data_IF_876779642987
#
_entry.id   IF_876779642987
#
_cell.length_a   1.000
_cell.length_b   1.000
_cell.length_c   1.000
_cell.angle_alpha   90.00
_cell.angle_beta   90.00
_cell.angle_gamma   90.00
#
_symmetry.space_group_name_H-M   'P 1'
#
loop_
_entity.id
_entity.type
_entity.pdbx_description
1 polymer ?
#
# COMPACT_ATOMS: atom_id res chain seq x y z
N UNK A 1 2.10 5.11 74.43
CA UNK A 1 1.22 4.42 73.93
C UNK A 1 0.95 4.95 72.80
N UNK A 2 1.40 4.12 71.41
CA UNK A 2 1.39 4.46 70.01
C UNK A 2 0.08 3.91 69.47
N UNK A 3 -0.64 4.80 68.75
CA UNK A 3 -1.86 4.66 68.43
C UNK A 3 -1.61 4.28 66.52
N UNK A 4 -1.23 2.53 66.10
CA UNK A 4 -1.46 2.48 65.29
C UNK A 4 -2.91 2.73 64.59
N UNK A 5 -2.51 3.87 63.47
CA UNK A 5 -3.15 4.18 62.79
C UNK A 5 -3.42 2.53 61.48
N UNK A 6 -4.09 2.14 61.31
CA UNK A 6 -3.95 1.01 60.42
C UNK A 6 -5.59 1.93 59.52
N UNK A 7 -4.30 2.34 58.10
CA UNK A 7 -4.90 2.49 56.99
C UNK A 7 -5.22 1.33 56.23
N UNK A 8 -6.67 1.11 56.51
CA UNK A 8 -7.80 -0.20 55.59
C UNK A 8 -8.24 1.12 54.24
N UNK A 9 -6.97 0.92 53.60
CA UNK A 9 -7.63 0.72 51.89
C UNK A 9 -8.57 0.29 51.39
N UNK A 10 -9.41 0.69 51.56
CA UNK A 10 -11.20 0.57 50.53
C UNK A 10 -10.46 -0.25 49.37
N UNK A 11 -11.29 -1.55 49.44
CA UNK A 11 -11.20 -2.16 48.41
C UNK A 11 -11.79 -1.43 46.42
N UNK A 12 -11.11 -1.68 45.58
CA UNK A 12 -11.38 -1.05 44.49
C UNK A 12 -13.05 -1.43 44.06
N UNK A 13 -13.63 -2.12 44.54
CA UNK A 13 -14.64 -2.53 44.29
C UNK A 13 -15.44 -1.19 45.11
N UNK A 14 -15.82 -1.29 46.42
CA UNK A 14 -16.20 -0.03 46.98
C UNK A 14 -15.71 1.31 46.64
N UNK A 15 -15.02 1.55 46.66
CA UNK A 15 -14.01 2.80 45.98
C UNK A 15 -14.68 2.92 44.66
N UNK A 16 -15.00 1.79 43.61
CA UNK A 16 -15.77 2.36 42.28
C UNK A 16 -17.38 2.54 42.90
N UNK A 17 -17.92 2.25 43.90
CA UNK A 17 -19.49 2.33 44.06
C UNK A 17 -19.69 3.25 44.87
N UNK A 18 -18.75 4.02 45.41
CA UNK A 18 -18.58 5.42 45.56
C UNK A 18 -18.43 6.31 45.14
N UNK A 19 -17.88 5.78 44.32
CA UNK A 19 -17.23 7.06 43.01
C UNK A 19 -18.82 6.72 42.25
N UNK A 20 -19.28 5.62 42.14
CA UNK A 20 -20.89 5.72 41.49
C UNK A 20 -21.91 6.63 41.66
N UNK A 21 -22.16 6.46 43.25
CA UNK A 21 -23.03 6.82 43.76
C UNK A 21 -22.87 8.75 44.32
N UNK A 22 -21.75 9.15 44.33
CA UNK A 22 -21.57 10.47 44.96
C UNK A 22 -20.52 11.49 44.48
N UNK A 23 -20.42 10.73 43.06
CA UNK A 23 -19.04 10.93 42.53
C UNK A 23 -20.14 11.92 41.56
N UNK A 24 -18.73 13.31 41.19
CA UNK A 24 -19.65 13.72 40.13
C UNK A 24 -19.04 13.71 38.12
N UNK A 25 -20.13 13.66 37.57
CA UNK A 25 -19.80 13.07 36.39
C UNK A 25 -19.76 13.77 35.35
N UNK A 26 -18.58 13.63 34.34
CA UNK A 26 -18.09 14.21 32.87
C UNK A 26 -17.57 13.22 32.33
N UNK A 27 -17.78 13.68 31.32
CA UNK A 27 -17.33 13.31 29.75
C UNK A 27 -16.24 12.91 29.75
N UNK A 28 -15.56 12.02 29.53
CA UNK A 28 -13.85 12.20 28.69
C UNK A 28 -14.05 12.64 27.53
N UNK A 29 -13.38 13.65 27.32
CA UNK A 29 -13.14 14.76 26.28
C UNK A 29 -12.19 14.57 25.14
N UNK A 30 -12.05 14.54 23.74
CA UNK A 30 -11.47 14.30 22.96
C UNK A 30 -10.66 15.55 21.72
N UNK A 31 -9.83 15.71 21.90
CA UNK A 31 -9.07 16.68 20.99
C UNK A 31 -8.99 16.54 19.74
N UNK A 32 -9.45 16.51 18.58
CA UNK A 32 -9.46 15.67 17.83
C UNK A 32 -8.07 16.25 16.78
N UNK A 33 -8.00 17.46 17.01
CA UNK A 33 -6.44 18.01 15.93
C UNK A 33 -5.37 17.15 16.72
N UNK A 34 -5.07 16.94 18.21
CA UNK A 34 -4.37 16.31 18.52
C UNK A 34 -4.09 14.87 18.21
N UNK A 35 -5.35 14.09 18.58
CA UNK A 35 -5.40 13.25 18.03
C UNK A 35 -5.12 13.06 16.65
N UNK A 36 -5.86 13.57 15.38
CA UNK A 36 -5.08 13.64 14.32
C UNK A 36 -3.55 13.52 13.81
N UNK A 37 -2.75 14.41 14.47
CA UNK A 37 -1.65 14.78 14.87
C UNK A 37 -1.22 13.93 15.29
N UNK A 38 -0.93 13.13 16.16
CA UNK A 38 -0.25 11.88 16.80
C UNK A 38 -0.55 10.57 16.03
N UNK A 39 -1.73 10.56 15.22
CA UNK A 39 -2.02 9.67 14.25
C UNK A 39 -1.07 9.66 13.10
N UNK A 40 -0.82 11.24 12.61
CA UNK A 40 0.28 11.70 11.26
C UNK A 40 1.49 11.29 11.61
N UNK A 41 1.65 11.22 13.24
CA UNK A 41 3.36 11.43 13.57
C UNK A 41 3.72 9.90 13.59
N UNK A 42 2.78 9.19 13.38
CA UNK A 42 3.26 7.77 13.42
C UNK A 42 3.48 7.22 11.98
N UNK A 43 2.84 7.53 10.94
CA UNK A 43 2.78 7.83 9.25
C UNK A 43 4.31 8.45 8.86
N UNK A 44 5.53 7.79 8.98
CA UNK A 44 6.49 8.32 9.08
C UNK A 44 6.87 7.49 7.10
N UNK A 45 6.52 7.43 6.57
CA UNK A 45 6.81 6.19 5.51
C UNK A 45 6.28 7.65 4.36
N UNK A 46 6.85 7.51 3.53
CA UNK A 46 7.03 8.56 1.64
C UNK A 46 5.33 7.89 1.97
N UNK A 47 4.66 8.89 0.62
CA UNK A 47 3.24 8.44 0.20
C UNK A 47 2.13 7.80 0.85
N UNK A 48 2.32 7.89 1.86
CA UNK A 48 1.24 7.30 2.72
C UNK A 48 -0.03 7.96 2.77
N UNK A 49 -0.31 8.95 2.25
CA UNK A 49 -1.73 9.38 1.26
C UNK A 49 -1.80 9.19 0.09
N UNK A 50 -0.77 9.01 -1.15
CA UNK A 50 -0.93 8.18 -1.70
C UNK A 50 -1.70 6.64 -1.80
N UNK A 51 -0.71 5.93 -0.66
CA UNK A 51 -1.48 4.35 -0.60
C UNK A 51 -2.99 4.75 -0.18
N UNK A 52 -3.22 5.48 0.69
CA UNK A 52 -4.42 5.19 1.41
C UNK A 52 -5.99 5.69 0.03
N UNK A 53 -5.34 6.87 -0.46
CA UNK A 53 -6.48 7.24 -1.30
C UNK A 53 -6.58 6.13 -2.53
N UNK A 54 -5.28 5.24 -3.02
CA UNK A 54 -5.47 4.36 -4.05
C UNK A 54 -6.35 3.67 -3.32
N UNK A 55 -6.05 2.69 -2.09
CA UNK A 55 -6.52 1.73 -1.87
C UNK A 55 -7.93 1.79 -1.31
N UNK A 56 -8.16 2.85 -0.69
CA UNK A 56 -9.78 3.35 -0.96
C UNK A 56 -10.69 3.14 -2.33
N UNK A 57 -9.60 3.84 -3.55
CA UNK A 57 -10.73 3.61 -4.54
C UNK A 57 -10.56 2.31 -4.90
N UNK A 58 -9.65 1.28 -4.74
CA UNK A 58 -9.22 -0.21 -5.06
C UNK A 58 -10.87 -1.05 -4.21
N UNK A 59 -11.14 -0.65 -3.19
CA UNK A 59 -11.86 -0.72 -2.27
C UNK A 59 -13.02 -0.56 -2.64
N UNK A 60 -13.73 0.56 -2.87
CA UNK A 60 -14.80 1.15 -3.66
C UNK A 60 -14.63 0.42 -5.45
N UNK A 61 -14.11 -1.07 -5.78
CA UNK A 61 -14.00 -1.52 -7.09
C UNK A 61 -13.87 -0.55 -8.18
N UNK A 62 -12.73 0.76 -7.93
CA UNK A 62 -12.70 1.37 -9.19
C UNK A 62 -11.76 0.88 -10.00
N UNK A 63 -11.56 0.90 -11.34
CA UNK A 63 -10.80 0.51 -12.37
C UNK A 63 -10.01 1.27 -12.83
N UNK A 64 -10.07 2.83 -12.46
CA UNK A 64 -9.02 3.53 -12.85
C UNK A 64 -8.39 4.65 -11.68
N UNK A 65 -7.73 4.89 -11.23
CA UNK A 65 -7.05 5.99 -10.15
C UNK A 65 -6.59 6.92 -11.15
N UNK A 66 -6.83 8.25 -10.74
CA UNK A 66 -6.24 9.56 -11.45
C UNK A 66 -5.59 10.25 -10.01
N UNK A 67 -4.00 10.63 -10.11
CA UNK A 67 -3.49 11.48 -9.34
C UNK A 67 -2.99 12.39 -9.94
N UNK A 68 -4.05 13.72 -9.59
CA UNK A 68 -3.64 15.20 -10.39
C UNK A 68 -3.00 16.25 -9.32
N UNK A 69 -1.55 16.58 -10.08
CA UNK A 69 -1.31 17.88 -9.02
C UNK A 69 -1.23 18.92 -9.73
N UNK A 70 -1.78 20.40 -9.27
CA UNK A 70 -1.80 21.58 -9.81
C UNK A 70 -0.08 22.23 -8.66
N UNK A 71 0.53 22.81 -9.94
CA UNK A 71 1.36 23.72 -9.43
C UNK A 71 1.70 25.20 -10.10
N UNK A 72 2.29 26.31 -9.40
CA UNK A 72 2.01 27.44 -9.69
C UNK A 72 2.82 27.56 -11.45
N UNK A 73 3.38 26.45 -12.01
CA UNK A 73 3.72 26.43 -13.07
C UNK A 73 2.77 26.77 -14.50
N UNK A 74 2.62 27.55 -15.42
CA UNK A 74 1.64 27.74 -16.60
C UNK A 74 1.60 26.46 -17.23
N UNK A 75 -0.06 26.44 -17.82
CA UNK A 75 -0.64 25.28 -18.54
C UNK A 75 0.06 24.85 -19.95
N UNK A 76 1.10 25.52 -20.50
CA UNK A 76 1.59 25.61 -21.88
C UNK A 76 2.61 24.96 -21.42
N UNK A 77 3.06 24.08 -20.65
CA UNK A 77 4.19 23.53 -20.27
C UNK A 77 4.21 22.45 -21.50
N UNK A 78 5.06 22.19 -22.41
CA UNK A 78 5.04 20.85 -23.12
C UNK A 78 6.13 19.73 -22.66
N UNK A 79 7.23 19.69 -21.43
CA UNK A 79 7.26 18.54 -21.51
C UNK A 79 7.55 18.84 -19.56
N UNK A 80 7.92 17.49 -19.26
CA UNK A 80 8.04 17.23 -18.05
C UNK A 80 8.79 17.92 -16.95
N UNK A 81 10.15 18.94 -17.34
CA UNK A 81 10.90 19.42 -16.95
C UNK A 81 10.74 20.43 -16.57
N UNK A 82 9.28 21.33 -17.14
CA UNK A 82 9.15 22.53 -16.93
C UNK A 82 8.49 22.34 -15.47
N UNK A 83 8.13 21.43 -15.07
CA UNK A 83 7.32 21.84 -13.59
C UNK A 83 8.24 21.27 -12.50
N UNK A 84 9.82 21.23 -12.84
CA UNK A 84 11.01 21.03 -11.84
C UNK A 84 10.62 22.24 -11.02
N UNK A 85 11.04 22.17 -9.72
CA UNK A 85 10.70 23.15 -8.55
C UNK A 85 9.56 24.17 -8.59
N UNK A 86 8.65 23.75 -9.27
CA UNK A 86 7.61 24.15 -8.83
C UNK A 86 6.97 23.73 -7.73
N UNK A 87 6.25 25.01 -7.35
CA UNK A 87 4.92 24.83 -5.71
C UNK A 87 3.86 23.93 -6.24
N UNK A 88 3.50 22.71 -5.12
CA UNK A 88 2.20 22.13 -5.69
C UNK A 88 1.44 23.07 -4.40
N UNK A 89 -0.15 23.37 -5.29
CA UNK A 89 -1.24 24.30 -4.71
C UNK A 89 -2.11 23.22 -4.27
N UNK A 90 -2.60 22.20 -5.27
CA UNK A 90 -3.69 21.05 -4.65
C UNK A 90 -3.21 19.76 -5.29
N UNK A 91 -3.85 19.15 -4.58
CA UNK A 91 -3.52 17.52 -5.31
C UNK A 91 -4.74 17.20 -4.99
N UNK A 92 -5.60 16.13 -6.42
CA UNK A 92 -6.57 15.48 -6.39
C UNK A 92 -6.41 14.31 -6.34
N UNK A 93 -7.14 13.70 -5.74
CA UNK A 93 -7.09 12.39 -6.51
C UNK A 93 -8.80 11.64 -6.81
N UNK A 94 -8.80 11.01 -8.28
CA UNK A 94 -9.88 10.74 -8.83
C UNK A 94 -10.25 9.48 -9.09
N UNK A 95 -11.35 9.03 -8.54
CA UNK A 95 -11.40 7.42 -8.99
C UNK A 95 -12.79 7.32 -9.81
N UNK A 96 -12.98 6.12 -10.80
CA UNK A 96 -14.28 5.64 -11.38
C UNK A 96 -15.03 4.60 -10.78
N UNK A 97 -14.95 4.42 -8.99
CA UNK A 97 -15.54 2.93 -8.28
C UNK A 97 -16.80 3.94 -7.62
N UNK A 98 -17.04 3.19 -6.69
CA UNK A 98 -18.88 2.98 -6.49
C UNK A 98 -18.51 4.74 -5.63
N UNK A 99 -19.87 5.43 -6.10
CA UNK A 99 -20.48 6.59 -5.49
C UNK A 99 -20.48 6.20 -3.69
N UNK A 100 -19.88 7.28 -2.60
CA UNK A 100 -20.68 7.33 -1.80
C UNK A 100 -21.93 7.06 -0.97
N UNK A 101 -22.60 6.35 -0.48
CA UNK A 101 -23.53 6.11 0.19
C UNK A 101 -23.85 6.45 1.48
N UNK A 102 -25.21 6.94 2.41
CA UNK A 102 -25.10 7.05 3.72
C UNK A 102 -24.37 6.69 4.45
N UNK A 103 -23.98 5.58 4.17
CA UNK A 103 -22.73 5.14 5.56
C UNK A 103 -21.52 5.39 4.85
N UNK A 104 -21.28 5.14 3.79
CA UNK A 104 -19.73 6.03 3.11
C UNK A 104 -19.34 7.11 3.97
N UNK A 105 -20.69 7.99 3.51
CA UNK A 105 -20.16 9.21 4.65
C UNK A 105 -20.18 9.28 5.97
N UNK A 106 -21.35 8.98 6.40
CA UNK A 106 -21.10 8.90 7.85
C UNK A 106 -19.55 8.39 8.25
N UNK A 107 -18.88 7.03 7.45
CA UNK A 107 -17.75 6.78 8.49
C UNK A 107 -16.85 7.49 7.82
N UNK A 108 -16.98 8.26 6.43
CA UNK A 108 -15.32 9.31 6.48
C UNK A 108 -15.49 9.85 7.72
N UNK A 109 -16.62 10.83 8.09
CA UNK A 109 -16.49 11.36 8.95
C UNK A 109 -16.18 11.17 10.44
N UNK A 110 -16.51 10.33 10.38
CA UNK A 110 -16.34 9.37 11.80
C UNK A 110 -14.67 8.93 12.46
N UNK A 111 -13.83 9.51 13.39
CA UNK A 111 -12.59 8.88 13.28
C UNK A 111 -12.61 7.56 14.22
N UNK A 112 -11.74 6.66 13.46
CA UNK A 112 -11.01 5.52 14.02
C UNK A 112 -12.66 4.60 14.19
N UNK A 113 -13.67 4.89 12.90
CA UNK A 113 -14.33 4.00 13.01
C UNK A 113 -14.28 3.27 11.33
N UNK A 114 -13.63 1.86 11.27
CA UNK A 114 -13.00 1.00 10.40
C UNK A 114 -14.46 0.82 9.25
N UNK A 115 -13.98 0.38 8.60
CA UNK A 115 -14.97 -0.86 7.14
C UNK A 115 -14.86 -1.73 7.75
N UNK A 116 -15.79 -2.15 7.99
CA UNK A 116 -16.63 -3.64 8.87
C UNK A 116 -16.52 -5.00 7.63
N UNK A 117 -16.62 -4.06 6.33
CA UNK A 117 -16.57 -5.28 5.42
C UNK A 117 -15.23 -6.49 4.85
N UNK A 118 -15.52 -7.54 5.14
CA UNK A 118 -14.71 -8.52 5.15
C UNK A 118 -13.51 -8.04 3.91
N UNK A 119 -13.99 -8.23 2.58
CA UNK A 119 -13.76 -7.90 1.62
C UNK A 119 -12.29 -6.27 1.56
N UNK A 120 -12.69 -5.40 2.20
CA UNK A 120 -11.92 -4.70 2.51
C UNK A 120 -10.93 -3.92 3.18
N UNK A 121 -9.71 -3.90 2.32
CA UNK A 121 -8.29 -3.64 2.56
C UNK A 121 -8.06 -2.79 4.10
N UNK A 122 -8.71 -1.79 4.22
CA UNK A 122 -8.89 -0.68 5.41
C UNK A 122 -9.68 -1.01 6.77
N UNK A 123 -8.84 -1.53 7.56
CA UNK A 123 -9.67 -2.71 8.68
C UNK A 123 -10.01 -1.22 9.88
N UNK A 124 -8.73 0.01 9.90
CA UNK A 124 -8.60 0.47 11.06
C UNK A 124 -9.42 2.26 11.22
N UNK A 125 -10.39 2.57 9.57
CA UNK A 125 -10.77 3.74 9.76
C UNK A 125 -10.23 5.13 10.32
N UNK A 126 -8.97 4.77 10.50
CA UNK A 126 -7.67 6.02 10.02
C UNK A 126 -6.89 6.58 9.11
N UNK A 127 -7.19 5.38 8.09
CA UNK A 127 -6.31 5.66 6.73
C UNK A 127 -6.30 7.05 6.13
N UNK A 128 -8.02 7.32 5.93
CA UNK A 128 -8.50 8.86 5.52
C UNK A 128 -7.80 9.54 6.07
N UNK A 129 -7.84 9.97 7.29
CA UNK A 129 -7.32 11.23 7.90
C UNK A 129 -6.16 11.43 7.83
N UNK A 130 -5.22 10.64 6.91
CA UNK A 130 -3.84 10.88 6.55
C UNK A 130 -3.80 11.84 5.64
N UNK A 131 -4.94 12.46 5.05
CA UNK A 131 -4.81 13.81 3.91
C UNK A 131 -4.54 14.88 4.57
N UNK A 132 -4.72 15.18 6.06
CA UNK A 132 -4.62 16.52 6.78
C UNK A 132 -2.72 16.36 6.90
N UNK A 133 -1.82 15.61 6.38
CA UNK A 133 -1.14 16.17 6.22
C UNK A 133 -0.42 16.55 5.29
N UNK A 134 -1.51 16.64 4.16
CA UNK A 134 -1.33 17.56 2.78
C UNK A 134 -1.99 18.68 2.97
N UNK A 135 -3.34 18.76 3.44
CA UNK A 135 -4.33 19.53 3.72
C UNK A 135 -5.28 20.16 4.94
N UNK A 136 -5.38 21.34 5.48
CA UNK A 136 -6.27 21.60 6.46
C UNK A 136 -7.97 21.45 6.39
N UNK A 137 -7.96 21.84 4.99
CA UNK A 137 -9.49 21.67 4.33
C UNK A 137 -9.74 20.30 3.21
N UNK A 138 -9.66 19.59 3.33
CA UNK A 138 -9.85 18.10 2.30
C UNK A 138 -11.31 18.60 1.81
N UNK A 139 -11.80 18.34 0.74
CA UNK A 139 -12.67 17.98 0.28
C UNK A 139 -13.23 16.78 -0.55
N UNK A 140 -14.44 15.87 -0.29
CA UNK A 140 -15.07 15.24 -1.00
C UNK A 140 -15.61 15.53 -1.85
N UNK A 141 -15.74 14.63 -3.05
CA UNK A 141 -16.59 14.94 -4.14
C UNK A 141 -17.07 13.73 -4.72
N UNK A 142 -18.63 12.75 -4.60
CA UNK A 142 -19.04 11.45 -5.09
C UNK A 142 -20.42 11.61 -4.99
N UNK A 143 -20.58 11.60 -6.72
CA UNK A 143 -22.40 11.57 -7.03
C UNK A 143 -22.81 12.93 -7.60
N UNK A 144 -24.08 13.12 -7.05
CA UNK A 144 -24.53 14.10 -6.55
C UNK A 144 -24.53 15.10 -5.59
N UNK A 145 -23.12 14.68 -4.62
CA UNK A 145 -22.58 15.36 -3.20
C UNK A 145 -21.22 15.62 -3.04
N UNK A 146 -21.12 16.39 -1.90
CA UNK A 146 -20.00 16.94 -1.85
C UNK A 146 -19.96 16.57 0.14
N UNK A 147 -18.88 17.08 0.35
CA UNK A 147 -18.44 17.13 2.19
C UNK A 147 -17.33 18.19 2.08
N UNK A 148 -16.66 19.24 3.09
CA UNK A 148 -16.20 19.98 3.23
C UNK A 148 -15.32 19.57 4.67
N UNK A 149 -14.37 19.07 5.23
CA UNK A 149 -14.46 19.53 6.29
C UNK A 149 -13.55 20.81 6.86
N UNK A 150 -13.93 21.35 8.18
CA UNK A 150 -13.41 22.52 8.52
C UNK A 150 -13.10 22.38 9.59
N UNK A 151 -11.88 22.85 10.36
CA UNK A 151 -11.50 23.11 11.89
C UNK A 151 -12.27 24.38 12.27
N UNK A 152 -12.75 23.83 13.60
CA UNK A 152 -13.61 25.17 14.50
C UNK A 152 -12.23 25.48 15.65
N UNK A 153 -12.51 27.17 16.47
CA UNK A 153 -11.55 28.09 16.97
C UNK A 153 -11.11 26.99 18.12
N UNK A 154 -11.74 25.88 18.61
CA UNK A 154 -12.00 24.78 19.76
C UNK A 154 -11.11 23.29 19.40
N UNK A 155 -10.61 23.71 18.29
CA UNK A 155 -9.91 22.80 17.76
C UNK A 155 -11.21 21.29 17.23
N UNK A 156 -11.95 21.27 17.53
CA UNK A 156 -12.47 20.31 17.01
C UNK A 156 -12.92 20.37 15.19
N UNK A 157 -13.00 19.51 14.74
CA UNK A 157 -13.19 19.04 12.97
C UNK A 157 -14.54 18.43 12.90
N UNK A 158 -15.58 19.65 11.71
CA UNK A 158 -16.96 19.30 11.41
C UNK A 158 -16.85 19.38 10.03
N UNK A 159 -17.65 18.51 9.61
CA UNK A 159 -17.99 18.07 8.29
C UNK A 159 -19.35 18.72 8.20
N UNK A 160 -19.14 19.49 6.60
CA UNK A 160 -20.51 20.06 5.89
C UNK A 160 -20.57 19.34 4.52
N UNK A 161 -21.88 18.35 4.33
CA UNK A 161 -22.39 18.12 3.07
C UNK A 161 -23.49 18.55 2.13
N UNK A 162 -23.34 18.67 1.14
CA UNK A 162 -24.36 19.59 0.50
C UNK A 162 -24.70 18.79 -1.16
N UNK A 163 -25.70 19.04 -1.90
CA UNK A 163 -26.28 18.62 -3.00
C UNK A 163 -25.57 19.40 -3.90
N UNK A 164 -24.53 18.67 -5.32
CA UNK A 164 -24.18 19.37 -6.55
C UNK A 164 -24.91 20.25 -7.26
N UNK A 165 -24.89 20.95 -8.20
CA UNK A 165 -25.25 21.35 -9.06
C UNK A 165 -25.58 20.57 -9.70
N UNK A 166 -26.88 20.02 -11.53
CA UNK A 166 -27.02 19.04 -11.82
C UNK A 166 -25.79 18.79 -12.96
N UNK A 167 -25.42 20.49 -13.65
CA UNK A 167 -24.03 20.11 -14.32
C UNK A 167 -22.57 19.76 -14.22
N UNK A 168 -22.68 19.87 -12.33
CA UNK A 168 -21.64 19.45 -11.46
C UNK A 168 -21.19 17.62 -11.13
N UNK A 169 -22.17 17.55 -11.52
CA UNK A 169 -22.56 15.81 -11.33
C UNK A 169 -21.93 14.93 -11.85
N UNK A 170 -21.31 13.58 -11.38
CA UNK A 170 -20.52 12.78 -11.99
C UNK A 170 -20.73 11.62 -11.37
N UNK A 171 -20.17 10.52 -11.86
CA UNK A 171 -20.06 9.24 -11.45
C UNK A 171 -18.62 8.60 -10.69
N UNK A 172 -17.79 9.92 -10.51
CA UNK A 172 -16.71 9.60 -10.13
C UNK A 172 -16.58 10.37 -8.81
N UNK A 173 -15.61 9.68 -7.85
CA UNK A 173 -15.59 9.95 -6.40
C UNK A 173 -14.04 10.99 -6.41
N UNK A 174 -13.93 12.34 -5.77
CA UNK A 174 -12.97 13.12 -6.45
C UNK A 174 -12.17 13.22 -4.50
N UNK A 175 -11.12 13.15 -4.20
CA UNK A 175 -10.73 13.85 -3.01
C UNK A 175 -9.75 14.79 -3.18
N UNK A 176 -9.87 16.12 -2.59
CA UNK A 176 -9.41 17.53 -3.07
C UNK A 176 -8.81 18.09 -2.02
N UNK A 177 -6.63 18.13 -2.13
CA UNK A 177 -6.61 18.78 -0.97
C UNK A 177 -5.58 19.99 -1.70
N UNK A 178 -6.46 20.85 -1.00
CA UNK A 178 -5.54 22.05 -1.31
C UNK A 178 -4.17 22.35 0.18
N UNK A 179 -2.81 22.35 -0.30
CA UNK A 179 -1.59 22.26 0.11
C UNK A 179 -1.66 22.97 1.48
N UNK A 180 -1.52 22.48 2.91
CA UNK A 180 -1.17 23.59 3.68
C UNK A 180 0.34 24.11 3.91
N UNK A 181 1.30 23.07 3.26
CA UNK A 181 2.42 23.40 3.36
C UNK A 181 2.85 23.58 1.88
N UNK A 182 4.49 24.20 1.87
CA UNK A 182 4.93 24.47 0.63
C UNK A 182 5.55 23.24 0.19
N UNK A 183 4.77 22.36 -0.79
CA UNK A 183 5.66 21.39 -1.55
C UNK A 183 6.26 21.73 -2.82
N UNK A 184 7.63 21.18 -3.33
CA UNK A 184 8.09 21.70 -4.72
C UNK A 184 7.94 20.33 -5.16
N UNK A 185 7.58 20.54 -6.56
CA UNK A 185 7.70 19.10 -7.61
C UNK A 185 9.09 19.44 -7.97
N UNK A 186 10.04 17.83 -7.76
CA UNK A 186 11.08 17.42 -8.57
C UNK A 186 10.94 16.07 -9.59
N UNK A 187 11.54 16.54 -10.97
CA UNK A 187 11.26 16.21 -12.29
C UNK A 187 12.40 15.30 -12.41
N UNK A 188 13.64 15.82 -11.90
CA UNK A 188 14.91 15.39 -11.38
C UNK A 188 14.74 13.74 -11.19
N UNK A 189 15.77 12.93 -12.62
CA UNK A 189 16.16 11.30 -12.84
C UNK A 189 16.97 11.11 -11.96
N UNK A 190 18.03 11.76 -11.17
CA UNK A 190 19.29 11.26 -10.22
C UNK A 190 19.05 10.50 -9.08
N UNK A 191 17.78 10.37 -8.83
CA UNK A 191 17.65 9.40 -7.78
C UNK A 191 16.84 8.18 -8.01
N UNK A 192 18.26 6.93 -7.42
CA UNK A 192 17.67 5.87 -7.30
C UNK A 192 16.15 5.27 -7.40
N UNK A 193 15.34 4.64 -7.91
CA UNK A 193 14.53 4.17 -8.17
C UNK A 193 14.21 3.08 -7.71
N UNK A 194 15.29 2.52 -6.71
CA UNK A 194 15.21 1.05 -6.20
C UNK A 194 14.73 1.52 -4.73
N UNK A 195 14.15 2.17 -4.54
CA UNK A 195 13.95 2.97 -3.01
C UNK A 195 15.65 2.91 -2.54
N UNK A 196 15.10 3.54 -0.89
CA UNK A 196 16.40 4.25 -0.29
C UNK A 196 16.95 2.96 0.09
N UNK A 197 18.42 4.23 -0.44
CA UNK A 197 19.27 3.13 0.10
C UNK A 197 19.31 2.23 1.64
N UNK A 198 19.27 1.02 1.50
CA UNK A 198 19.86 0.04 2.29
C UNK A 198 20.72 0.89 3.06
N UNK A 199 21.39 0.56 4.29
CA UNK A 199 22.72 0.99 4.26
C UNK A 199 23.53 0.14 4.36
N UNK A 200 24.43 0.72 3.26
CA UNK A 200 25.33 -0.18 2.79
C UNK A 200 26.32 -0.05 3.84
N UNK A 201 27.10 -0.71 4.19
CA UNK A 201 28.21 -1.27 5.44
C UNK A 201 29.51 -0.60 4.51
N UNK A 202 29.76 0.72 5.10
CA UNK A 202 30.61 1.44 3.95
C UNK A 202 31.73 1.03 4.99
N UNK A 203 32.54 0.28 4.72
CA UNK A 203 33.83 0.06 5.09
C UNK A 203 34.44 1.18 4.87
N UNK A 204 35.61 1.66 5.25
CA UNK A 204 35.79 3.77 5.08
C UNK A 204 37.13 3.37 3.80
N UNK A 205 36.87 3.37 2.65
CA UNK A 205 38.15 3.21 1.52
C UNK A 205 37.61 4.24 0.06
N UNK A 206 38.17 5.74 0.07
CA UNK A 206 38.77 6.27 -1.17
C UNK A 206 37.61 7.75 -1.14
N UNK A 207 38.43 8.51 -1.26
CA UNK A 207 38.07 10.11 -0.72
C UNK A 207 37.09 10.72 -2.38
N UNK A 208 36.07 11.18 -2.07
CA UNK A 208 35.52 11.94 -3.14
C UNK A 208 35.69 13.33 -3.04
N UNK A 209 35.83 13.91 -4.10
CA UNK A 209 36.07 15.42 -4.78
C UNK A 209 35.25 16.29 -3.98
N UNK A 210 35.44 17.65 -3.10
CA UNK A 210 34.90 18.82 -2.11
C UNK A 210 33.95 19.11 -3.19
N UNK A 211 32.69 19.08 -3.06
CA UNK A 211 31.38 20.11 -3.03
C UNK A 211 31.84 21.46 -2.23
N UNK A 212 31.25 22.19 -2.81
CA UNK A 212 31.88 23.63 -2.25
C UNK A 212 30.16 23.81 -1.30
N UNK A 213 30.77 23.59 0.18
CA UNK A 213 30.02 24.19 1.10
C UNK A 213 29.33 25.96 1.38
N UNK A 214 28.25 26.11 0.27
CA UNK A 214 27.50 27.38 0.96
C UNK A 214 27.01 27.31 1.83
N UNK A 215 27.82 28.38 2.70
CA UNK A 215 26.64 27.99 4.50
C UNK A 215 25.52 28.86 3.80
N UNK A 216 24.26 28.27 4.87
CA UNK A 216 22.80 29.13 4.84
C UNK A 216 22.19 28.76 6.15
N UNK A 217 22.35 29.79 7.02
CA UNK A 217 21.07 29.98 8.07
C UNK A 217 19.69 28.98 8.08
N UNK A 218 19.60 28.15 9.40
CA UNK A 218 18.54 28.39 9.42
C UNK A 218 17.61 27.60 8.12
N UNK A 219 17.89 26.57 7.56
CA UNK A 219 17.03 26.24 6.23
C UNK A 219 15.71 25.56 7.08
N UNK A 220 14.63 26.35 6.56
CA UNK A 220 13.30 25.35 7.00
C UNK A 220 13.47 24.31 5.91
N UNK A 221 13.38 23.15 6.25
CA UNK A 221 13.27 22.32 5.38
C UNK A 221 11.99 21.71 4.41
N UNK A 222 11.75 22.57 3.26
CA UNK A 222 11.04 22.35 2.21
C UNK A 222 10.66 20.85 1.69
N UNK A 223 9.03 20.54 2.17
CA UNK A 223 9.51 19.08 1.52
C UNK A 223 8.83 18.68 0.02
N UNK A 224 9.18 17.72 -0.37
CA UNK A 224 9.41 17.60 -1.44
C UNK A 224 8.49 16.32 -2.28
N UNK A 225 7.56 16.34 -3.25
CA UNK A 225 7.40 15.41 -4.60
C UNK A 225 8.34 14.79 -5.61
N UNK A 226 9.00 13.96 -5.28
CA UNK A 226 9.73 13.11 -6.41
C UNK A 226 8.96 12.76 -7.10
N UNK A 227 8.58 12.94 -8.41
CA UNK A 227 7.81 12.58 -9.53
C UNK A 227 8.26 11.01 -10.16
N UNK A 228 9.50 10.68 -10.31
CA UNK A 228 10.52 9.79 -10.80
C UNK A 228 9.83 9.03 -9.91
N UNK A 229 9.99 8.76 -8.80
CA UNK A 229 9.30 7.89 -6.90
C UNK A 229 8.29 7.84 -7.00
N UNK A 230 7.10 8.93 -7.28
CA UNK A 230 6.11 8.70 -7.27
C UNK A 230 5.57 7.70 -8.37
N UNK A 231 5.83 7.58 -9.86
CA UNK A 231 5.68 6.99 -10.86
C UNK A 231 6.29 5.55 -10.55
N UNK A 232 7.15 5.20 -9.94
CA UNK A 232 7.38 3.84 -9.84
C UNK A 232 6.60 3.42 -8.48
N UNK A 233 6.44 4.07 -7.52
CA UNK A 233 5.60 3.54 -6.40
C UNK A 233 4.38 3.34 -6.87
N UNK A 234 3.43 3.90 -7.45
CA UNK A 234 2.10 3.77 -8.18
C UNK A 234 2.26 2.65 -8.85
N UNK A 235 3.14 2.42 -10.02
CA UNK A 235 3.51 0.90 -10.95
C UNK A 235 3.52 -0.09 -10.04
N UNK A 236 4.34 -0.09 -8.94
CA UNK A 236 4.64 -1.29 -8.05
C UNK A 236 3.23 -1.39 -7.09
N UNK A 237 2.44 -0.04 -6.75
CA UNK A 237 1.11 -0.47 -5.39
C UNK A 237 -0.28 -1.46 -6.81
N UNK A 238 0.17 -1.19 -8.07
CA UNK A 238 -0.70 -2.12 -9.03
C UNK A 238 -0.84 -3.25 -9.33
N UNK A 239 0.55 -3.43 -9.11
CA UNK A 239 0.84 -5.20 -9.13
C UNK A 239 -0.19 -6.35 -8.22
N UNK A 240 -0.72 -5.53 -7.11
CA UNK A 240 -1.70 -6.17 -6.28
C UNK A 240 -3.17 -5.87 -6.05
N UNK A 241 -3.84 -4.96 -6.82
CA UNK A 241 -4.71 -3.98 -7.15
C UNK A 241 -5.88 -4.94 -7.58
N UNK A 242 -6.94 -5.12 -6.47
CA UNK A 242 -8.32 -6.32 -7.19
C UNK A 242 -8.90 -5.92 -8.44
N UNK A 243 -9.76 -4.26 -8.50
CA UNK A 243 -9.93 -3.99 -9.70
C UNK A 243 -9.36 -2.75 -10.41
N UNK A 244 -8.36 -1.89 -9.82
CA UNK A 244 -7.48 -1.16 -10.75
C UNK A 244 -6.67 -1.73 -11.29
N UNK A 245 -7.12 -1.60 -12.25
CA UNK A 245 -6.12 -1.71 -13.59
C UNK A 245 -5.41 -0.72 -14.33
N UNK A 246 -5.98 0.78 -14.51
CA UNK A 246 -5.61 1.95 -15.32
C UNK A 246 -5.19 3.13 -14.24
N UNK A 247 -3.59 3.96 -13.84
CA UNK A 247 -3.17 4.47 -13.10
C UNK A 247 -2.92 5.59 -13.69
N UNK A 248 -3.37 6.72 -13.58
CA UNK A 248 -2.82 7.87 -14.10
C UNK A 248 -2.39 9.42 -13.31
N UNK A 249 -1.35 9.86 -13.56
CA UNK A 249 -0.87 10.86 -12.98
C UNK A 249 -0.63 12.04 -14.00
N UNK A 250 -1.51 13.30 -13.57
CA UNK A 250 -1.58 14.22 -14.57
C UNK A 250 -0.36 15.92 -13.38
N UNK A 251 -0.25 16.54 -14.33
CA UNK A 251 -0.02 17.95 -13.64
C UNK A 251 -0.31 19.00 -14.70
N UNK A 252 -1.06 19.85 -13.97
CA UNK A 252 -2.06 21.19 -14.63
C UNK A 252 -2.95 20.40 -15.41
N UNK A 253 -3.73 19.56 -15.13
CA UNK A 253 -4.73 18.53 -16.01
C UNK A 253 -3.90 18.13 -17.31
N UNK A 254 -2.73 17.72 -17.30
CA UNK A 254 -1.83 17.41 -18.32
C UNK A 254 -1.54 16.07 -18.02
N UNK A 255 -1.87 14.52 -18.83
CA UNK A 255 -1.14 13.67 -18.49
C UNK A 255 -0.12 13.61 -18.40
N UNK A 256 1.25 13.04 -17.54
CA UNK A 256 2.52 13.12 -17.89
C UNK A 256 2.59 11.62 -17.59
N UNK A 257 1.97 10.68 -17.20
CA UNK A 257 2.43 9.46 -16.85
C UNK A 257 0.91 8.55 -16.34
N UNK A 258 1.24 7.51 -17.41
CA UNK A 258 -0.18 6.55 -17.66
C UNK A 258 0.73 5.10 -17.20
N UNK A 259 0.02 4.00 -17.03
CA UNK A 259 0.56 2.90 -16.61
C UNK A 259 -0.78 2.00 -16.49
N UNK A 260 -0.73 1.08 -17.21
CA UNK A 260 -1.87 -0.24 -17.27
C UNK A 260 -1.60 -1.43 -17.03
N UNK A 261 -2.45 -2.50 -16.24
CA UNK A 261 -2.23 -3.68 -15.82
C UNK A 261 -2.69 -4.22 -16.67
N UNK A 262 -3.18 -5.26 -17.04
CA UNK A 262 -3.89 -6.48 -17.53
C UNK A 262 -3.48 -7.63 -17.41
N UNK A 263 -4.10 -8.48 -17.43
CA UNK A 263 -3.96 -10.02 -16.36
C UNK A 263 -4.49 -11.28 -17.62
N UNK A 264 -3.61 -11.82 -18.17
CA UNK A 264 -3.46 -12.79 -19.24
C UNK A 264 -3.70 -14.07 -18.77
N UNK A 265 -4.88 -14.72 -18.18
CA UNK A 265 -5.23 -16.05 -18.19
C UNK A 265 -4.15 -17.32 -18.82
N UNK A 266 -3.64 -18.14 -18.33
CA UNK A 266 -2.50 -19.03 -18.64
C UNK A 266 -3.57 -20.05 -18.30
N UNK A 267 -3.99 -20.89 -19.46
CA UNK A 267 -4.87 -21.95 -19.54
C UNK A 267 -4.22 -23.64 -19.06
N UNK A 268 -5.41 -24.23 -18.06
CA UNK A 268 -4.78 -24.23 -16.92
C UNK A 268 -4.25 -25.38 -16.83
N UNK A 269 -3.03 -25.44 -15.55
CA UNK A 269 -2.48 -26.71 -14.70
C UNK A 269 -3.99 -27.32 -14.39
N UNK A 270 -4.02 -28.37 -14.66
CA UNK A 270 -5.11 -29.76 -14.47
C UNK A 270 -4.96 -29.53 -12.56
N UNK A 271 -5.52 -29.69 -11.52
CA UNK A 271 -6.04 -29.69 -10.59
C UNK A 271 -4.76 -30.99 -9.57
N UNK A 272 -3.34 -30.00 -9.27
CA UNK A 272 -2.74 -31.64 -9.08
C UNK A 272 -2.95 -31.77 -7.79
N UNK A 273 -3.31 -32.95 -7.35
CA UNK A 273 -3.45 -33.48 -6.29
C UNK A 273 -2.11 -33.02 -5.32
N UNK A 274 -0.99 -32.81 -5.77
CA UNK A 274 -0.03 -32.43 -4.90
C UNK A 274 -0.01 -31.44 -4.40
N UNK A 275 -0.94 -30.36 -4.53
CA UNK A 275 -1.60 -29.33 -3.82
C UNK A 275 -2.50 -29.08 -2.83
N UNK A 276 -3.55 -29.73 -2.64
CA UNK A 276 -4.25 -30.44 -1.08
C UNK A 276 -3.36 -30.53 0.05
N UNK A 277 -2.55 -29.68 -0.02
CA UNK A 277 -2.26 -29.35 1.41
C UNK A 277 -2.47 -28.63 2.56
N UNK A 278 -2.89 -28.64 3.43
CA UNK A 278 -3.19 -28.10 4.43
C UNK A 278 -1.88 -27.16 5.27
N UNK A 279 -2.00 -26.26 5.34
CA UNK A 279 -0.59 -25.84 6.37
C UNK A 279 -0.71 -26.39 7.69
N UNK A 280 0.48 -25.80 8.29
CA UNK A 280 1.15 -26.41 8.71
C UNK A 280 0.56 -26.85 10.30
N UNK A 281 0.06 -25.99 10.82
CA UNK A 281 -1.13 -25.89 12.11
C UNK A 281 -2.60 -26.04 11.39
N UNK A 282 -2.68 -26.59 10.03
CA UNK A 282 -4.02 -26.93 10.07
C UNK A 282 -4.97 -25.67 9.58
N UNK A 283 -4.55 -24.06 9.35
CA UNK A 283 -5.48 -23.55 9.30
C UNK A 283 -5.76 -22.94 8.09
N UNK A 284 -5.31 -23.31 7.36
CA UNK A 284 -5.84 -23.11 5.67
C UNK A 284 -5.88 -24.51 4.75
N UNK A 285 -6.72 -24.70 3.75
CA UNK A 285 -6.41 -25.45 2.55
C UNK A 285 -6.24 -25.19 1.74
N UNK A 286 -4.84 -25.27 1.03
CA UNK A 286 -5.39 -24.99 -0.65
C UNK A 286 -5.94 -25.31 -1.64
N UNK A 287 -7.23 -24.59 -2.14
CA UNK A 287 -7.92 -25.33 -3.04
C UNK A 287 -7.55 -25.43 -4.38
N UNK A 288 -7.61 -24.38 -4.84
CA UNK A 288 -7.35 -24.18 -6.26
C UNK A 288 -6.62 -22.78 -6.92
N UNK A 289 -5.85 -22.90 -7.93
CA UNK A 289 -5.01 -21.88 -8.24
C UNK A 289 -5.59 -21.43 -9.51
N UNK A 290 -5.21 -20.40 -9.81
CA UNK A 290 -5.10 -19.21 -10.83
C UNK A 290 -3.61 -19.30 -11.96
N UNK A 291 -3.32 -19.78 -12.53
CA UNK A 291 -1.72 -18.61 -13.00
C UNK A 291 -2.26 -17.89 -14.64
N UNK A 292 -1.65 -16.66 -14.68
CA UNK A 292 -1.84 -15.48 -14.85
C UNK A 292 -0.28 -15.01 -15.63
N UNK A 293 -0.64 -14.25 -16.58
CA UNK A 293 0.68 -13.50 -16.61
C UNK A 293 0.27 -12.05 -16.67
N UNK A 294 0.77 -11.15 -15.85
CA UNK A 294 0.71 -10.08 -15.67
C UNK A 294 0.94 -9.01 -16.55
N UNK A 295 0.67 -7.86 -17.73
CA UNK A 295 1.30 -7.20 -18.54
C UNK A 295 0.90 -5.79 -17.56
N UNK A 296 2.14 -4.76 -17.47
CA UNK A 296 2.50 -3.98 -17.35
C UNK A 296 3.03 -2.85 -18.02
N UNK A 297 2.35 -1.84 -18.77
CA UNK A 297 2.41 -1.12 -19.91
C UNK A 297 2.37 0.37 -19.56
N UNK A 298 3.56 0.88 -19.81
CA UNK A 298 3.20 2.64 -19.97
C UNK A 298 2.75 3.17 -21.64
N UNK A 299 2.13 4.27 -21.50
CA UNK A 299 1.67 4.76 -22.43
C UNK A 299 2.66 5.31 -22.84
N UNK A 300 2.82 4.74 -24.47
CA UNK A 300 3.47 5.67 -25.82
C UNK A 300 5.07 5.11 -24.88
N UNK A 301 4.98 3.91 -24.60
CA UNK A 301 6.33 3.05 -23.99
C UNK A 301 6.88 1.67 -23.63
N UNK A 302 7.59 1.49 -22.69
CA UNK A 302 7.63 -0.17 -22.37
C UNK A 302 6.75 -0.79 -21.88
N UNK A 303 6.67 -2.14 -22.51
CA UNK A 303 6.07 -3.12 -20.88
C UNK A 303 6.69 -3.90 -20.95
N UNK A 304 6.07 -4.46 -19.24
CA UNK A 304 6.74 -6.18 -18.81
C UNK A 304 6.09 -7.08 -18.65
N UNK A 305 5.68 -8.24 -18.80
CA UNK A 305 4.86 -8.80 -18.60
C UNK A 305 5.71 -10.10 -17.32
N UNK A 306 4.97 -10.21 -16.12
CA UNK A 306 5.36 -10.70 -15.30
C UNK A 306 4.59 -12.17 -14.75
N UNK A 307 5.38 -13.39 -14.04
CA UNK A 307 4.65 -14.38 -14.32
C UNK A 307 3.62 -14.17 -12.78
N UNK A 308 2.32 -14.60 -12.75
CA UNK A 308 1.25 -14.47 -11.54
C UNK A 308 0.72 -16.27 -11.15
N UNK A 309 0.56 -16.49 -10.03
CA UNK A 309 0.08 -17.19 -9.48
C UNK A 309 -0.85 -16.93 -8.50
N UNK A 310 -2.04 -16.61 -8.75
CA UNK A 310 -3.29 -16.98 -7.32
C UNK A 310 -3.89 -18.04 -7.14
N UNK A 311 -3.71 -18.13 -5.21
CA UNK A 311 -4.44 -19.84 -4.87
C UNK A 311 -5.51 -18.79 -3.90
N UNK A 312 -6.87 -19.93 -4.33
CA UNK A 312 -7.77 -19.68 -3.10
C UNK A 312 -7.35 -20.59 -2.40
N UNK A 313 -7.67 -20.51 -1.20
CA UNK A 313 -7.88 -20.91 0.58
C UNK A 313 -8.47 -20.69 1.24
N UNK A 314 -9.28 -22.24 2.18
CA UNK A 314 -10.68 -22.11 2.39
C UNK A 314 -9.80 -22.38 4.30
N UNK A 315 -10.14 -21.51 5.12
CA UNK A 315 -9.66 -21.16 6.56
C UNK A 315 -10.47 -22.73 7.01
N UNK A 316 -9.73 -23.34 8.33
CA UNK A 316 -10.41 -24.36 8.55
C UNK A 316 -10.13 -23.70 9.97
N UNK A 317 -10.65 -23.11 10.73
CA UNK A 317 -10.37 -22.33 12.17
C UNK A 317 -11.48 -22.69 13.20
N UNK A 318 -11.11 -23.02 14.49
CA UNK A 318 -11.85 -22.99 15.50
C UNK A 318 -12.88 -21.60 15.94
N UNK A 319 -14.12 -21.65 16.60
CA UNK A 319 -14.47 -20.65 17.13
C UNK A 319 -13.81 -19.32 18.14
N UNK A 320 -13.15 -20.22 19.09
CA UNK A 320 -12.66 -19.78 20.21
C UNK A 320 -10.90 -18.79 19.51
N UNK A 321 -10.52 -19.19 18.25
CA UNK A 321 -9.01 -18.82 17.58
C UNK A 321 -10.27 -17.15 16.83
N UNK A 322 -11.24 -17.90 16.38
CA UNK A 322 -12.00 -16.71 15.76
C UNK A 322 -12.40 -15.96 16.43
N UNK A 323 -13.20 -16.06 17.18
CA UNK A 323 -13.81 -14.92 18.56
C UNK A 323 -11.95 -13.99 19.13
N UNK A 324 -11.22 -14.60 19.32
CA UNK A 324 -10.15 -13.76 19.99
C UNK A 324 -9.29 -13.06 18.77
N UNK A 325 -9.21 -13.38 17.27
CA UNK A 325 -9.14 -12.26 16.66
C UNK A 325 -10.34 -11.18 16.26
N UNK A 326 -11.39 -11.70 16.39
CA UNK A 326 -12.31 -10.33 15.79
C UNK A 326 -12.47 -9.66 16.93
N UNK A 327 -11.66 -10.20 18.46
CA UNK A 327 -11.69 -9.00 19.28
C UNK A 327 -10.93 -8.02 19.08
N UNK A 328 -9.38 -8.95 19.02
CA UNK A 328 -8.24 -7.76 18.62
C UNK A 328 -8.19 -7.08 17.24
N UNK A 329 -9.10 -7.17 16.41
CA UNK A 329 -9.12 -6.93 14.90
C UNK A 329 -10.63 -5.71 14.86
N UNK A 330 -11.39 -6.37 15.78
CA UNK A 330 -12.76 -5.41 15.03
C UNK A 330 -13.55 -5.82 14.37
N UNK A 331 -12.92 -7.43 13.50
CA UNK A 331 -13.16 -7.56 12.81
C UNK A 331 -13.53 -8.82 12.43
N UNK A 332 -14.51 -9.78 11.50
CA UNK A 332 -14.15 -11.05 11.45
C UNK A 332 -13.45 -11.26 10.07
N UNK A 333 -12.28 -12.80 10.55
CA UNK A 333 -11.53 -12.87 8.95
C UNK A 333 -12.69 -13.41 7.97
N UNK A 334 -11.85 -13.45 6.82
CA UNK A 334 -12.65 -13.56 6.19
C UNK A 334 -13.10 -15.38 5.73
N UNK A 335 -13.75 -15.70 5.08
CA UNK A 335 -14.48 -16.94 4.37
C UNK A 335 -13.49 -17.76 3.86
N UNK A 336 -12.63 -16.94 3.19
CA UNK A 336 -11.41 -17.35 2.38
C UNK A 336 -10.64 -16.26 2.26
N UNK A 337 -9.14 -16.55 1.77
CA UNK A 337 -8.03 -16.52 1.75
C UNK A 337 -7.77 -16.44 0.05
N UNK A 338 -7.07 -14.77 -0.33
CA UNK A 338 -6.17 -15.49 -1.64
C UNK A 338 -5.10 -15.56 -1.39
N UNK A 339 -3.83 -16.33 -1.93
CA UNK A 339 -2.57 -15.96 -1.79
C UNK A 339 -1.61 -15.92 -3.30
N UNK A 340 -1.49 -14.82 -3.65
CA UNK A 340 -0.86 -14.21 -4.36
C UNK A 340 0.66 -14.22 -4.84
N UNK A 341 1.59 -14.54 -5.89
CA UNK A 341 2.59 -14.48 -5.84
C UNK A 341 3.03 -13.92 -7.34
N UNK A 342 4.10 -13.04 -7.46
CA UNK A 342 4.44 -12.41 -8.71
C UNK A 342 5.65 -12.30 -9.02
N UNK A 343 6.13 -12.95 -10.11
CA UNK A 343 7.66 -13.76 -9.97
C UNK A 343 8.05 -13.26 -11.67
N UNK A 344 9.29 -13.24 -11.84
CA UNK A 344 10.05 -13.21 -12.98
C UNK A 344 10.23 -14.10 -14.07
N UNK A 345 9.49 -13.78 -15.10
CA UNK A 345 9.90 -15.15 -16.49
C UNK A 345 11.14 -15.48 -16.85
N UNK A 346 11.59 -16.67 -16.98
CA UNK A 346 12.92 -16.72 -17.42
C UNK A 346 13.85 -16.27 -18.22
N UNK A 347 12.79 -15.64 -19.65
CA UNK A 347 13.37 -15.01 -20.70
C UNK A 347 13.78 -13.36 -20.34
N UNK A 348 13.24 -12.87 -19.51
CA UNK A 348 13.27 -11.67 -19.00
C UNK A 348 14.80 -12.09 -18.03
N UNK A 349 15.10 -12.77 -16.91
CA UNK A 349 15.99 -12.96 -16.31
C UNK A 349 17.50 -13.25 -17.27
N UNK A 350 17.62 -14.21 -17.91
CA UNK A 350 18.54 -14.27 -19.10
C UNK A 350 18.70 -13.19 -20.11
N UNK A 351 17.37 -12.07 -20.43
CA UNK A 351 18.03 -11.14 -21.10
C UNK A 351 18.67 -9.73 -20.14
N UNK A 352 18.24 -10.13 -18.67
CA UNK A 352 19.15 -9.25 -17.77
C UNK A 352 20.30 -9.18 -17.24
N UNK A 353 20.37 -10.62 -17.02
CA UNK A 353 21.94 -10.91 -16.70
C UNK A 353 22.83 -11.06 -17.86
N UNK A 354 22.23 -10.32 -19.07
CA UNK A 354 23.29 -10.26 -20.33
C UNK A 354 23.83 -8.65 -20.51
N UNK A 355 22.56 -8.40 -19.99
CA UNK A 355 22.67 -6.36 -19.93
C UNK A 355 23.37 -6.27 -19.02
N UNK A 356 24.75 -5.55 -19.12
CA UNK A 356 25.66 -5.42 -17.73
C UNK A 356 25.36 -3.43 -17.23
N UNK A 357 24.92 -3.18 -17.98
CA UNK A 357 24.34 -1.52 -17.73
C UNK A 357 23.03 -1.19 -17.44
N UNK A 358 22.56 -0.52 -16.47
CA UNK A 358 21.18 0.02 -15.84
C UNK A 358 20.83 0.63 -16.90
N UNK A 359 19.66 0.38 -17.05
CA UNK A 359 18.69 1.08 -18.18
C UNK A 359 19.03 2.50 -18.46
N UNK A 360 18.67 3.67 -18.75
CA UNK A 360 19.52 4.88 -19.47
C UNK A 360 17.69 5.53 -19.46
N UNK A 361 16.69 4.68 -19.55
CA UNK A 361 15.25 5.03 -20.08
C UNK A 361 14.68 4.82 -18.21
N UNK A 362 13.95 6.21 -18.20
CA UNK A 362 13.38 6.23 -16.89
C UNK A 362 11.80 5.04 -16.87
N UNK A 363 11.16 4.99 -18.00
CA UNK A 363 10.14 4.11 -18.26
C UNK A 363 10.75 2.86 -17.84
N UNK A 364 11.41 2.12 -18.45
CA UNK A 364 12.00 1.08 -18.25
C UNK A 364 12.73 1.05 -16.45
N UNK A 365 13.38 1.84 -16.27
CA UNK A 365 13.61 1.43 -14.51
C UNK A 365 12.44 1.40 -14.23
N UNK A 366 11.31 2.40 -13.75
CA UNK A 366 10.20 2.30 -13.41
C UNK A 366 9.19 0.95 -14.25
N UNK A 367 9.26 0.34 -14.51
CA UNK A 367 9.10 -1.29 -14.74
C UNK A 367 9.66 -2.27 -13.90
N UNK A 368 11.11 -2.01 -14.57
CA UNK A 368 12.06 -2.80 -13.82
C UNK A 368 11.81 -3.03 -12.36
N UNK A 369 11.58 -1.55 -11.44
CA UNK A 369 11.01 -1.65 -9.81
C UNK A 369 10.20 -2.80 -9.33
N UNK A 370 9.41 -3.67 -10.79
CA UNK A 370 8.34 -4.63 -10.29
C UNK A 370 9.47 -5.93 -10.44
N UNK A 371 10.17 -5.86 -10.95
CA UNK A 371 11.07 -7.33 -10.96
C UNK A 371 11.73 -7.44 -9.10
N UNK A 372 11.02 -9.06 -8.89
CA UNK A 372 11.55 -9.18 -7.34
C UNK A 372 12.98 -9.93 -7.08
N UNK A 373 13.44 -9.72 -7.96
CA UNK A 373 15.17 -9.45 -8.11
C UNK A 373 16.51 -8.70 -8.29
N UNK A 374 17.49 -8.69 -7.43
CA UNK A 374 18.06 -7.31 -7.77
C UNK A 374 19.34 -8.52 -8.96
N UNK A 375 19.77 -7.87 -9.70
CA UNK A 375 21.24 -8.12 -10.77
C UNK A 375 22.21 -7.27 -10.53
N UNK A 376 23.60 -8.26 -9.48
CA UNK A 376 24.77 -6.84 -9.57
C UNK A 376 25.37 -7.76 -10.14
N UNK A 377 26.22 -7.59 -11.24
CA UNK A 377 27.45 -7.91 -11.51
C UNK A 377 27.98 -9.35 -11.44
N UNK A 378 27.11 -10.44 -12.20
CA UNK A 378 26.73 -11.68 -12.39
C UNK A 378 25.53 -12.44 -11.76
N UNK A 379 26.09 -11.48 -10.52
CA UNK A 379 24.91 -12.46 -9.27
C UNK A 379 23.65 -11.99 -9.22
N UNK A 380 22.65 -13.01 -9.05
CA UNK A 380 20.89 -12.67 -8.57
C UNK A 380 20.63 -12.84 -7.40
N UNK A 381 19.91 -11.77 -6.55
CA UNK A 381 19.60 -12.12 -5.38
C UNK A 381 18.65 -11.59 -5.20
N UNK A 382 17.13 -12.07 -4.66
CA UNK A 382 15.99 -12.17 -4.23
C UNK A 382 15.66 -10.26 -3.74
N UNK A 383 14.83 -10.10 -4.05
CA UNK A 383 14.00 -9.00 -3.57
C UNK A 383 12.77 -8.66 -3.84
N UNK A 384 12.17 -9.59 -3.71
CA UNK A 384 11.05 -9.90 -3.40
C UNK A 384 10.36 -9.04 -2.29
N UNK A 385 9.11 -8.79 -2.34
CA UNK A 385 8.23 -7.99 -1.06
C UNK A 385 7.24 -8.62 -0.67
N UNK A 386 7.02 -8.30 0.80
CA UNK A 386 5.60 -8.73 1.11
C UNK A 386 4.23 -7.56 1.05
N UNK A 387 3.16 -7.80 0.14
CA UNK A 387 2.22 -7.04 -0.17
C UNK A 387 1.23 -6.47 0.76
N UNK A 388 0.71 -5.47 1.69
CA UNK A 388 -0.09 -5.41 2.77
C UNK A 388 -1.07 -4.08 2.14
N UNK A 389 -1.28 -4.24 0.86
CA UNK A 389 -1.77 -3.13 -0.03
C UNK A 389 -0.63 -2.43 -0.51
N UNK A 390 0.39 -2.32 0.45
CA UNK A 390 1.98 -2.05 -0.19
C UNK A 390 3.35 -2.84 -0.29
N UNK A 391 3.91 -2.74 -0.87
CA UNK A 391 5.24 -3.57 -0.16
C UNK A 391 5.72 -3.04 0.95
N UNK A 392 5.69 -3.96 1.83
CA UNK A 392 6.50 -3.53 3.36
C UNK A 392 7.93 -3.51 3.04
N UNK A 393 8.45 -2.99 4.34
CA UNK A 393 10.07 -3.13 4.73
C UNK A 393 10.42 -4.87 4.51
N UNK A 394 9.53 -5.41 4.60
CA UNK A 394 10.24 -7.39 4.53
C UNK A 394 10.21 -7.73 3.20
N UNK A 395 11.48 -8.27 3.30
CA UNK A 395 11.82 -9.28 1.87
C UNK A 395 11.15 -10.25 1.76
N UNK A 396 10.51 -11.17 0.72
CA UNK A 396 10.15 -12.49 0.79
C UNK A 396 11.33 -13.31 0.75
N UNK A 397 12.67 -12.86 0.60
CA UNK A 397 13.58 -14.10 0.61
C UNK A 397 13.73 -14.83 -0.76
N UNK A 398 12.54 -15.10 -1.61
CA UNK A 398 12.79 -16.28 -2.40
C UNK A 398 12.30 -15.61 -3.97
N UNK A 399 12.80 -14.84 -4.78
CA UNK A 399 12.51 -13.62 -5.65
C UNK A 399 11.06 -13.63 -6.20
N UNK A 400 10.31 -13.77 -5.28
CA UNK A 400 8.69 -13.75 -5.90
C UNK A 400 8.07 -12.46 -4.56
N UNK A 401 7.31 -11.47 -5.28
CA UNK A 401 6.26 -10.55 -4.76
C UNK A 401 5.33 -11.29 -3.98
N UNK A 402 4.99 -11.04 -2.84
CA UNK A 402 3.40 -12.02 -2.33
C UNK A 402 2.40 -11.09 -1.78
N UNK A 403 1.41 -11.04 -2.09
CA UNK A 403 0.54 -11.00 -1.29
C UNK A 403 -0.56 -11.53 -1.19
N UNK A 404 -1.17 -11.15 0.42
CA UNK A 404 -2.34 -12.16 1.11
C UNK A 404 -2.96 -11.51 2.06
N UNK A 405 -3.81 -11.86 3.00
CA UNK A 405 -4.52 -11.41 4.15
C UNK A 405 -3.70 -10.90 5.30
N UNK A 406 -2.35 -10.54 5.20
CA UNK A 406 -1.38 -10.59 6.29
C UNK A 406 -1.45 -9.28 7.25
N UNK A 407 -1.79 -9.64 8.36
CA UNK A 407 -1.88 -8.31 8.93
C UNK A 407 -0.60 -7.42 9.86
N UNK A 408 -1.09 -6.25 9.27
CA UNK A 408 0.41 -5.37 9.71
C UNK A 408 0.29 -4.65 10.79
N UNK A 409 1.17 -3.99 11.15
CA UNK A 409 1.23 -3.06 12.57
C UNK A 409 0.62 -2.13 11.97
N UNK A 410 -0.01 -1.06 13.23
CA UNK A 410 -0.83 0.03 13.44
C UNK A 410 -0.08 1.01 11.64
N UNK A 411 1.26 0.89 11.99
CA UNK A 411 1.51 1.82 10.52
C UNK A 411 1.72 1.36 9.23
N UNK A 412 1.31 -0.34 9.22
CA UNK A 412 1.24 -1.09 7.72
C UNK A 412 2.22 -0.70 6.84
N UNK A 413 3.59 -1.00 7.86
CA UNK A 413 4.97 -0.93 7.11
C UNK A 413 5.12 -2.62 7.59
N UNK A 414 5.19 -2.96 8.18
CA UNK A 414 5.83 -4.25 9.21
C UNK A 414 4.58 -5.45 9.15
N UNK A 415 4.86 -6.13 9.47
CA UNK A 415 3.92 -7.32 9.31
C UNK A 415 3.90 -7.57 11.20
N UNK A 416 2.96 -7.68 12.09
CA UNK A 416 2.88 -7.79 13.35
C UNK A 416 2.54 -9.17 13.64
N UNK A 417 3.69 -9.17 14.07
CA UNK A 417 4.19 -10.98 14.62
C UNK A 417 4.74 -10.65 16.24
N UNK A 418 3.96 -9.35 16.82
CA UNK A 418 4.27 -9.07 18.26
C UNK A 418 2.55 -9.97 19.15
N UNK A 419 1.73 -9.58 18.57
CA UNK A 419 0.42 -10.34 18.93
C UNK A 419 0.49 -11.80 18.83
N UNK A 420 0.05 -12.64 19.64
CA UNK A 420 0.27 -14.13 19.44
C UNK A 420 -0.74 -15.13 18.49
N UNK A 421 -1.93 -14.37 18.51
CA UNK A 421 -3.04 -14.49 17.86
C UNK A 421 -2.85 -14.26 16.28
N UNK A 422 -2.33 -12.75 16.32
CA UNK A 422 -1.92 -12.31 14.74
C UNK A 422 -0.88 -12.73 14.02
N UNK A 423 0.43 -13.11 15.05
CA UNK A 423 1.79 -13.80 14.52
C UNK A 423 1.37 -15.40 13.92
N UNK A 424 0.16 -16.26 15.11
CA UNK A 424 0.04 -17.60 14.39
C UNK A 424 -0.52 -17.17 12.86
N UNK A 425 -1.29 -16.40 13.01
CA UNK A 425 -2.02 -16.01 11.27
C UNK A 425 -1.35 -15.64 10.38
N UNK A 426 -0.25 -14.93 10.84
CA UNK A 426 0.80 -14.28 9.64
C UNK A 426 1.67 -15.30 9.39
N UNK A 427 2.16 -16.09 10.58
CA UNK A 427 2.64 -17.31 10.09
C UNK A 427 2.54 -18.47 9.24
N UNK A 428 1.22 -18.85 9.61
CA UNK A 428 0.48 -19.49 8.73
C UNK A 428 -0.12 -19.03 7.18
N UNK A 429 -0.07 -18.09 6.87
CA UNK A 429 0.18 -17.57 5.49
C UNK A 429 1.19 -17.49 4.93
N UNK A 430 2.22 -17.45 5.88
CA UNK A 430 3.63 -17.35 5.18
C UNK A 430 4.35 -18.85 4.82
N UNK A 431 4.29 -19.72 5.49
CA UNK A 431 3.80 -20.81 5.61
C UNK A 431 3.24 -21.68 4.18
N UNK A 432 2.18 -20.95 3.99
CA UNK A 432 1.61 -21.61 2.59
C UNK A 432 2.23 -20.89 1.35
N UNK A 433 2.46 -19.72 1.59
CA UNK A 433 3.52 -18.90 0.45
C UNK A 433 4.69 -19.72 0.52
N UNK A 434 5.13 -20.51 1.17
CA UNK A 434 6.85 -21.43 1.17
C UNK A 434 6.08 -22.33 0.31
N UNK A 435 5.00 -23.15 0.64
CA UNK A 435 4.30 -24.42 -0.28
C UNK A 435 4.32 -23.38 -1.51
N UNK A 436 3.46 -22.87 -1.75
CA UNK A 436 2.90 -22.44 -3.25
C UNK A 436 4.24 -22.22 -4.30
N UNK A 437 5.29 -21.19 -3.76
CA UNK A 437 6.57 -20.87 -4.08
C UNK A 437 7.57 -22.08 -4.22
N UNK A 438 7.43 -23.14 -3.77
CA UNK A 438 7.93 -24.70 -4.23
C UNK A 438 7.11 -25.59 -5.12
N UNK A 439 6.03 -25.27 -5.44
CA UNK A 439 4.94 -26.04 -5.98
C UNK A 439 5.58 -25.27 -8.26
N UNK A 440 5.44 -23.78 -7.80
CA UNK A 440 6.01 -22.99 -8.71
C UNK A 440 7.44 -23.25 -9.58
N UNK A 441 8.31 -23.74 -8.18
CA UNK A 441 9.68 -23.89 -8.83
C UNK A 441 9.98 -25.18 -9.29
N UNK A 442 8.89 -26.41 -8.45
CA UNK A 442 8.85 -27.24 -9.50
C UNK A 442 8.11 -27.64 -10.53
N UNK A 443 7.36 -26.84 -10.92
CA UNK A 443 6.94 -26.81 -12.79
C UNK A 443 7.06 -26.51 -13.30
N UNK A 444 8.20 -25.16 -12.75
CA UNK A 444 9.67 -24.61 -13.82
C UNK A 444 10.26 -25.47 -14.04
N UNK A 445 10.71 -26.43 -13.22
CA UNK A 445 12.08 -27.40 -13.26
C UNK A 445 11.13 -28.29 -14.18
N UNK A 446 10.61 -29.07 -13.94
CA UNK A 446 9.92 -30.29 -15.11
C UNK A 446 9.47 -29.63 -16.67
N UNK A 447 8.83 -28.44 -16.43
CA UNK A 447 9.00 -28.01 -17.65
C UNK A 447 10.26 -27.56 -18.94
N UNK A 448 11.42 -27.06 -17.97
CA UNK A 448 12.61 -26.95 -18.66
C UNK A 448 13.02 -28.70 -18.94
N UNK A 449 12.84 -29.39 -18.32
CA UNK A 449 13.14 -31.30 -18.44
C UNK A 449 12.59 -31.63 -19.60
N UNK A 450 11.36 -31.27 -20.07
CA UNK A 450 10.11 -31.53 -21.00
C UNK A 450 11.03 -30.89 -22.05
N UNK A 451 11.57 -29.81 -22.11
CA UNK A 451 11.88 -29.38 -23.40
C UNK A 451 13.19 -29.15 -23.78
N UNK A 452 14.74 -30.14 -22.93
CA UNK A 452 15.32 -30.59 -22.84
C UNK A 452 15.27 -31.83 -23.41
N UNK A 453 14.48 -32.51 -23.12
CA UNK A 453 14.25 -34.09 -23.58
C UNK A 453 13.71 -34.30 -25.35
N UNK A 454 12.82 -33.06 -25.33
CA UNK A 454 12.19 -32.88 -26.46
C UNK A 454 13.31 -32.16 -27.37
N UNK A 455 14.27 -31.63 -27.05
CA UNK A 455 15.63 -30.99 -27.79
C UNK A 455 16.14 -32.74 -27.96
N UNK A 456 16.15 -33.38 -27.43
CA UNK A 456 17.10 -34.42 -26.91
C UNK A 456 16.50 -35.23 -28.18
N UNK A 457 15.36 -35.71 -28.69
CA UNK A 457 14.43 -36.12 -29.73
C UNK A 457 14.01 -35.51 -30.83
N UNK A 458 14.85 -34.44 -31.35
CA UNK A 458 15.61 -33.93 -32.19
C UNK A 458 17.09 -33.99 -32.77
N UNK A 459 17.73 -35.31 -32.01
CA UNK A 459 18.65 -35.42 -32.94
C UNK A 459 18.98 -35.99 -33.98
N UNK A 460 19.33 -35.08 -34.93
CA UNK A 460 19.61 -35.58 -36.62
C UNK A 460 20.84 -36.54 -36.66
#
# INVERSE_FOLDING_TARGET
MMKNLSYESASSDALRLKALQSGFESRVEVNQRMLIDKMLARYSSDFVVCRELIQNSDDAKATSFHFEITCDGGVSATSEEHFHNQTITEIRAVNNGLVFNETDWKRVAAIAEGNTNVESVGQFGVGFFSVFSFSEEPIIVSGDEYMAFVWRDDNSLTTFRHKLAAQEQSKSTSIILKMRTKYILHTQTDFDVDGPAELTDKSPTKKKPKKSVTTTTTNDIIPTINLSQLKAYFTKVLSFTKYINDLVIKINQKTIFKVTKTKKAIRPAKSQSQFKKNSIHNMLRLDAFIQTEQIFSIDHGPSIALNHISVDATLIIDDNYHNQIRRILKKSLPPSVQIQLLYTPNDIIVKRQQQSSIAKDLNVRILNSLIPLKFNNNEISPSGLIFIGLGTHQTTGIGMHVYSHLIPTIERENLDLQDPYISKWNRELLLSVGQIARFVYDQSVNENKQFYSTLSSFSF
#
